data_IF_350428842140
#
_entry.id   IF_350428842140
#
_cell.length_a   1.000
_cell.length_b   1.000
_cell.length_c   1.000
_cell.angle_alpha   90.00
_cell.angle_beta   90.00
_cell.angle_gamma   90.00
#
_symmetry.space_group_name_H-M   'P 1'
#
loop_
_entity.id
_entity.type
_entity.pdbx_description
1 polymer ?
#
# COMPACT_ATOMS: atom_id res chain seq x y z
N UNK A 1 -2.65 4.97 1.99
CA UNK A 1 -2.69 5.14 0.14
C UNK A 1 -1.10 3.84 0.11
N UNK A 2 -1.83 2.88 -1.19
CA UNK A 2 -0.98 1.40 -1.08
C UNK A 2 0.25 2.24 -2.58
N UNK A 3 1.50 1.44 -1.98
CA UNK A 3 2.44 1.63 -3.52
C UNK A 3 2.31 0.40 -4.32
N UNK A 4 1.88 0.48 -5.69
CA UNK A 4 1.99 -0.22 -6.31
C UNK A 4 3.11 -0.48 -6.60
N UNK A 5 3.59 -1.54 -7.14
CA UNK A 5 4.83 -1.90 -8.38
C UNK A 5 4.32 -2.89 -9.28
N UNK A 6 4.61 -2.66 -10.62
CA UNK A 6 4.62 -3.19 -11.69
C UNK A 6 5.60 -3.98 -12.33
N UNK A 7 5.42 -5.22 -12.43
CA UNK A 7 6.24 -6.04 -12.88
C UNK A 7 6.98 -6.87 -12.29
N UNK A 8 6.91 -7.95 -11.39
CA UNK A 8 7.38 -8.68 -10.70
C UNK A 8 9.22 -8.99 -10.57
N UNK A 9 9.04 -8.84 -11.77
CA UNK A 9 11.12 -9.59 -12.09
C UNK A 9 11.72 -8.73 -12.00
N UNK A 10 11.28 -7.09 -12.14
CA UNK A 10 11.97 -6.33 -11.82
C UNK A 10 12.59 -6.07 -10.68
N UNK A 11 11.68 -6.02 -9.82
CA UNK A 11 11.24 -5.38 -8.51
C UNK A 11 11.63 -6.24 -7.47
N UNK A 12 11.53 -8.02 -7.96
CA UNK A 12 12.05 -8.78 -6.74
C UNK A 12 13.03 -9.10 -6.14
N UNK A 13 13.97 -8.03 -6.94
CA UNK A 13 15.67 -7.90 -6.19
C UNK A 13 15.66 -7.13 -5.12
N UNK A 14 14.80 -6.02 -5.56
CA UNK A 14 14.78 -4.80 -4.51
C UNK A 14 13.90 -4.92 -3.49
N UNK A 15 12.87 -5.80 -3.59
CA UNK A 15 11.56 -6.11 -2.24
C UNK A 15 12.41 -7.58 -1.54
N UNK A 16 13.07 -8.22 -1.99
CA UNK A 16 14.24 -9.25 -1.22
C UNK A 16 15.24 -8.12 -0.37
N UNK A 17 15.96 -7.73 -0.77
CA UNK A 17 16.50 -6.45 -0.31
C UNK A 17 16.50 -6.05 1.18
N UNK A 18 15.15 -5.38 0.83
CA UNK A 18 14.42 -4.31 1.29
C UNK A 18 13.55 -5.22 2.74
N UNK A 19 13.40 -6.75 2.61
CA UNK A 19 13.24 -7.11 4.02
C UNK A 19 13.94 -8.27 4.23
N UNK A 20 15.10 -8.64 3.37
CA UNK A 20 16.71 -9.16 4.75
C UNK A 20 17.12 -7.35 5.42
N UNK A 21 17.11 -6.57 4.48
CA UNK A 21 18.15 -5.47 5.11
C UNK A 21 17.34 -4.79 6.22
N UNK A 22 16.22 -4.04 5.33
CA UNK A 22 16.03 -3.01 6.13
C UNK A 22 14.93 -2.96 6.99
N UNK A 23 14.14 -4.46 6.75
CA UNK A 23 13.38 -5.04 8.06
C UNK A 23 13.91 -5.48 9.37
N UNK A 24 14.80 -5.96 8.91
CA UNK A 24 15.85 -6.57 9.94
C UNK A 24 16.88 -5.38 10.86
N UNK A 25 16.98 -4.81 10.10
CA UNK A 25 17.69 -3.45 11.16
C UNK A 25 16.65 -2.54 11.96
N UNK A 26 15.49 -2.74 11.50
CA UNK A 26 14.27 -2.30 12.18
C UNK A 26 14.10 -0.77 11.80
N UNK A 27 14.29 -0.45 10.54
CA UNK A 27 14.37 0.53 9.69
C UNK A 27 12.79 1.09 8.81
N UNK A 28 11.73 -0.02 8.96
CA UNK A 28 10.58 -0.36 8.93
C UNK A 28 9.82 -0.89 9.59
N UNK A 29 8.71 -0.89 10.10
CA UNK A 29 7.80 -2.05 10.71
C UNK A 29 7.52 -3.01 9.58
N UNK A 30 6.67 -4.26 9.83
CA UNK A 30 6.42 -5.30 9.24
C UNK A 30 5.49 -4.83 8.62
N UNK A 31 4.25 -4.08 9.13
CA UNK A 31 2.92 -3.58 8.44
C UNK A 31 3.81 -2.24 7.03
N UNK A 32 4.44 -2.11 6.77
CA UNK A 32 5.09 -0.91 6.05
C UNK A 32 5.25 -1.96 4.53
N UNK A 33 5.77 -3.37 4.81
CA UNK A 33 5.49 -4.07 3.52
C UNK A 33 4.04 -4.49 2.81
N UNK A 34 3.12 -4.32 4.00
CA UNK A 34 1.66 -4.54 3.58
C UNK A 34 1.06 -3.64 2.65
N UNK A 35 1.64 -2.45 3.07
CA UNK A 35 1.29 -1.58 1.51
C UNK A 35 1.63 -1.56 0.77
N UNK A 36 3.05 -2.22 0.06
CA UNK A 36 3.50 -2.48 -1.09
C UNK A 36 2.25 -3.63 -1.58
N UNK A 37 2.12 -3.47 -2.79
CA UNK A 37 1.34 -4.37 -3.62
C UNK A 37 2.15 -4.62 -5.27
N UNK A 38 2.95 -5.79 -5.22
CA UNK A 38 3.73 -5.93 -6.31
C UNK A 38 2.38 -7.09 -7.20
N UNK A 39 2.57 -6.24 -8.48
CA UNK A 39 1.72 -7.04 -9.98
C UNK A 39 2.07 -6.86 -11.15
N UNK A 40 1.75 -7.53 -11.84
CA UNK A 40 1.53 -7.77 -13.19
C UNK A 40 0.45 -7.58 -13.93
N UNK A 41 -0.67 -7.83 -13.64
CA UNK A 41 -1.99 -7.55 -14.00
C UNK A 41 -2.42 -6.05 -13.95
N UNK A 42 -2.52 -5.20 -14.93
CA UNK A 42 -3.18 -3.83 -14.39
C UNK A 42 -4.20 -3.71 -14.19
N UNK A 43 -5.06 -4.56 -14.19
CA UNK A 43 -6.50 -4.74 -13.70
C UNK A 43 -6.45 -4.50 -12.22
N UNK A 44 -5.66 -5.76 -11.54
CA UNK A 44 -5.01 -5.48 -10.31
C UNK A 44 -4.25 -4.11 -9.66
N UNK A 45 -3.57 -3.85 -10.48
CA UNK A 45 -2.85 -2.80 -9.89
C UNK A 45 -4.14 -1.08 -10.00
N UNK A 46 -4.65 -1.65 -10.87
CA UNK A 46 -6.37 -0.55 -11.11
C UNK A 46 -7.09 -0.72 -9.97
N UNK A 47 -7.59 -1.78 -10.02
CA UNK A 47 -8.63 -2.25 -8.92
C UNK A 47 -7.55 -1.85 -6.92
N UNK A 48 -6.54 -1.69 -6.51
CA UNK A 48 -6.04 -1.70 -5.59
C UNK A 48 -5.82 0.12 -5.41
N UNK A 49 -5.83 0.92 -6.15
CA UNK A 49 -5.88 1.97 -6.44
C UNK A 49 -7.09 2.83 -6.18
N UNK A 50 -8.28 2.24 -6.58
CA UNK A 50 -9.49 2.19 -6.73
C UNK A 50 -10.25 2.05 -5.27
N UNK A 51 -9.82 0.83 -4.45
CA UNK A 51 -10.16 -0.03 -3.35
C UNK A 51 -10.06 1.23 -2.14
N UNK A 52 -8.02 1.65 -2.32
CA UNK A 52 -7.85 2.56 -1.58
C UNK A 52 -8.27 3.75 -1.51
N UNK A 53 -8.87 4.27 -2.55
CA UNK A 53 -9.43 5.73 -2.65
C UNK A 53 -10.69 6.01 -2.02
N UNK A 54 -11.80 5.15 -2.15
CA UNK A 54 -12.53 4.97 -1.75
C UNK A 54 -12.44 4.59 -0.04
N UNK A 55 -12.00 3.66 0.72
CA UNK A 55 -11.58 3.60 1.89
C UNK A 55 -11.43 5.04 2.30
N UNK A 56 -10.29 5.98 2.00
CA UNK A 56 -10.25 7.28 2.66
C UNK A 56 -11.15 8.34 1.93
N UNK A 57 -11.75 7.99 1.11
CA UNK A 57 -13.55 9.21 1.11
C UNK A 57 -14.46 8.88 2.19
N UNK A 58 -14.21 7.13 2.12
CA UNK A 58 -15.03 7.19 3.00
C UNK A 58 -15.03 7.42 4.83
N UNK A 59 -13.48 7.80 4.82
CA UNK A 59 -12.74 8.11 6.29
C UNK A 59 -13.36 9.42 6.58
N UNK A 60 -13.31 10.30 5.26
CA UNK A 60 -13.24 11.48 5.36
C UNK A 60 -14.46 11.96 5.73
N UNK A 61 -15.37 10.79 5.12
CA UNK A 61 -16.91 11.56 5.11
C UNK A 61 -17.68 11.59 6.88
N UNK A 62 -17.08 10.22 7.66
CA UNK A 62 -17.16 9.99 9.19
C UNK A 62 -16.88 10.79 10.13
N UNK A 63 -16.17 12.18 9.65
CA UNK A 63 -15.59 13.22 10.32
C UNK A 63 -16.44 14.56 10.36
N UNK A 64 -17.29 14.52 8.91
CA UNK A 64 -18.09 15.59 8.97
C UNK A 64 -19.50 15.55 10.33
N UNK A 65 -20.08 14.28 10.14
CA UNK A 65 -21.13 14.12 10.65
C UNK A 65 -21.17 14.14 11.97
N UNK A 66 -20.00 14.44 13.03
CA UNK A 66 -19.91 14.36 14.49
C UNK A 66 -19.76 16.00 15.01
N UNK A 67 -20.05 17.12 14.27
CA UNK A 67 -19.82 18.14 15.14
C UNK A 67 -21.47 19.43 14.73
N UNK A 68 -22.25 18.13 15.31
CA UNK A 68 -23.63 19.25 15.53
C UNK A 68 -24.30 18.23 16.08
N UNK A 69 -24.07 18.87 17.55
CA UNK A 69 -25.33 18.41 18.44
C UNK A 69 -24.52 19.18 19.93
#
# INVERSE_FOLDING_TARGET
FPVVLFGSHYWAGLLRWLRSRVLQEGKISDGDMDLILLTDDPREAAAAVISAYDSQVHASDRREDGHGS
#
